data_IF_228514354972
#
_entry.id   IF_228514354972
#
_cell.length_a   1.000
_cell.length_b   1.000
_cell.length_c   1.000
_cell.angle_alpha   90.00
_cell.angle_beta   90.00
_cell.angle_gamma   90.00
#
_symmetry.space_group_name_H-M   'P 1'
#
loop_
_entity.id
_entity.type
_entity.pdbx_description
1 polymer ?
#
# COMPACT_ATOMS: atom_id res chain seq x y z
N UNK A 1 24.26 27.82 3.64
CA UNK A 1 24.60 26.70 2.97
C UNK A 1 24.22 25.23 3.80
N UNK A 2 23.17 24.90 3.28
CA UNK A 2 23.44 23.19 3.64
C UNK A 2 21.96 22.43 3.83
N UNK A 3 20.80 22.94 3.54
CA UNK A 3 19.68 22.60 3.13
C UNK A 3 18.94 22.29 2.50
N UNK A 4 19.48 22.09 0.98
CA UNK A 4 19.43 21.73 -0.26
C UNK A 4 19.60 20.45 -0.23
N UNK A 5 20.80 20.15 0.07
CA UNK A 5 21.26 18.50 -0.39
C UNK A 5 20.97 17.20 0.47
N UNK A 6 19.77 17.67 1.64
CA UNK A 6 19.22 16.67 2.65
C UNK A 6 17.75 15.96 1.97
N UNK A 7 17.00 16.73 1.01
CA UNK A 7 16.14 16.50 0.33
C UNK A 7 16.33 15.44 -0.88
N UNK A 8 17.21 15.23 -1.40
CA UNK A 8 17.58 14.04 -1.89
C UNK A 8 17.89 12.45 -1.61
N UNK A 9 18.03 12.47 -0.47
CA UNK A 9 18.52 11.49 0.44
C UNK A 9 17.12 10.70 1.71
N UNK A 10 16.01 11.40 1.47
CA UNK A 10 15.41 11.15 2.48
C UNK A 10 13.56 10.52 1.77
N UNK A 11 13.32 10.29 0.75
CA UNK A 11 12.24 9.91 1.01
C UNK A 11 11.32 8.48 1.56
N UNK A 12 12.48 8.42 2.64
CA UNK A 12 11.87 6.86 3.28
C UNK A 12 11.87 7.56 5.15
N UNK A 13 10.89 7.47 5.41
CA UNK A 13 10.30 7.40 7.03
C UNK A 13 10.27 6.59 7.52
N UNK A 14 10.82 6.01 8.56
CA UNK A 14 10.93 4.91 9.74
C UNK A 14 9.72 4.82 10.68
N UNK A 15 8.90 4.05 10.66
CA UNK A 15 8.15 4.19 11.38
C UNK A 15 8.20 2.68 12.86
N UNK A 16 8.01 3.73 13.89
CA UNK A 16 8.90 2.45 15.46
C UNK A 16 7.07 2.19 15.95
N UNK A 17 7.00 0.69 16.39
CA UNK A 17 5.97 0.53 17.80
C UNK A 17 6.66 0.03 18.96
N UNK A 18 6.24 1.19 19.74
CA UNK A 18 7.03 0.74 21.17
C UNK A 18 8.51 1.31 20.95
N UNK A 19 9.23 2.24 20.13
CA UNK A 19 10.60 2.43 20.65
C UNK A 19 10.88 0.92 19.42
N UNK A 20 10.71 0.45 18.85
CA UNK A 20 11.67 -0.65 17.84
C UNK A 20 10.62 -0.20 16.60
N UNK A 21 11.62 -0.43 15.19
CA UNK A 21 11.66 -0.09 14.23
C UNK A 21 10.22 -1.55 14.05
N UNK A 22 9.23 -0.73 13.51
CA UNK A 22 8.47 -1.41 12.80
C UNK A 22 8.71 -2.31 11.12
N UNK A 23 8.50 -1.00 10.13
CA UNK A 23 8.87 -0.43 9.14
C UNK A 23 8.92 0.63 8.50
N UNK A 24 9.72 0.23 7.48
CA UNK A 24 9.73 1.76 6.51
C UNK A 24 8.54 1.82 5.89
N UNK A 25 8.14 3.39 5.53
CA UNK A 25 7.46 3.85 3.94
C UNK A 25 8.41 4.57 3.62
N UNK A 26 8.38 4.23 1.92
CA UNK A 26 9.35 4.50 0.74
C UNK A 26 8.68 5.65 -0.14
N UNK A 27 8.98 6.92 -0.14
CA UNK A 27 8.12 7.45 -1.27
C UNK A 27 9.20 7.63 -2.85
N UNK A 28 8.56 7.26 -3.69
CA UNK A 28 9.16 6.55 -5.07
C UNK A 28 8.17 7.90 -6.23
N UNK A 29 8.87 7.80 -7.14
CA UNK A 29 7.98 8.04 -8.72
C UNK A 29 8.21 6.97 -9.64
N UNK A 30 8.68 5.67 -9.35
CA UNK A 30 8.00 4.49 -10.23
C UNK A 30 8.57 3.32 -9.61
N UNK A 31 8.07 2.25 -10.33
CA UNK A 31 8.38 1.04 -9.36
C UNK A 31 9.73 0.62 -9.83
N UNK A 32 10.71 1.11 -10.07
CA UNK A 32 12.09 0.54 -10.65
C UNK A 32 13.10 0.17 -9.41
N UNK A 33 12.92 0.73 -8.22
CA UNK A 33 13.95 0.39 -7.53
C UNK A 33 12.76 -0.41 -6.39
N UNK A 34 11.59 -0.65 -6.36
CA UNK A 34 10.91 -1.70 -5.49
C UNK A 34 11.71 -3.10 -5.35
N UNK A 35 12.51 -3.73 -5.55
CA UNK A 35 13.11 -4.65 -5.41
C UNK A 35 14.55 -4.41 -4.82
N UNK A 36 14.91 -3.50 -4.82
CA UNK A 36 16.00 -2.88 -4.05
C UNK A 36 15.36 -2.05 -2.36
N UNK A 37 14.37 -1.92 -2.25
CA UNK A 37 13.59 -1.45 -0.68
C UNK A 37 13.37 -2.85 -0.48
N UNK A 38 12.89 -4.23 -1.00
CA UNK A 38 12.68 -5.47 -0.70
C UNK A 38 13.67 -6.09 -0.50
N UNK A 39 15.15 -5.54 -0.62
CA UNK A 39 16.65 -6.44 -0.68
C UNK A 39 16.30 -7.43 1.02
N UNK A 40 16.21 -7.02 1.80
CA UNK A 40 16.19 -7.48 3.07
C UNK A 40 14.87 -8.29 3.52
N UNK A 41 14.12 -8.73 2.78
CA UNK A 41 13.24 -9.70 2.73
C UNK A 41 13.54 -11.33 2.03
N UNK A 42 15.05 -10.99 1.62
CA UNK A 42 15.50 -12.02 0.48
C UNK A 42 14.40 -13.09 -0.16
N UNK A 43 13.42 -12.28 -1.22
CA UNK A 43 12.61 -12.51 -1.69
C UNK A 43 13.34 -14.10 -3.06
N UNK A 44 14.36 -13.70 -3.50
CA UNK A 44 14.82 -14.89 -4.17
C UNK A 44 14.50 -15.94 -3.51
N UNK A 45 14.31 -16.45 -2.40
CA UNK A 45 14.03 -17.56 -1.24
C UNK A 45 12.70 -17.86 -0.95
N UNK A 46 11.69 -16.95 -1.41
CA UNK A 46 10.30 -16.74 -0.96
C UNK A 46 9.30 -16.73 -2.13
N UNK A 47 8.38 -17.90 -2.36
CA UNK A 47 7.18 -17.43 -3.43
C UNK A 47 6.68 -16.16 -2.60
N UNK A 48 5.88 -15.36 -3.92
CA UNK A 48 5.73 -14.61 -3.54
C UNK A 48 3.95 -14.10 -4.39
N UNK A 49 2.74 -13.96 -3.55
CA UNK A 49 1.60 -13.68 -3.84
C UNK A 49 1.53 -12.02 -3.97
N UNK A 50 1.02 -11.32 -5.63
CA UNK A 50 0.73 -10.16 -5.70
C UNK A 50 -0.98 -9.95 -5.68
N UNK A 51 -1.63 -9.52 -4.95
CA UNK A 51 -3.12 -9.42 -4.62
C UNK A 51 -3.32 -8.39 -4.78
N UNK A 52 -4.75 -7.85 -5.98
CA UNK A 52 -4.76 -7.17 -6.42
C UNK A 52 -6.34 -7.02 -6.62
N UNK A 53 -6.65 -5.87 -7.75
CA UNK A 53 -8.43 -5.74 -7.95
C UNK A 53 -8.11 -4.93 -9.46
N UNK A 54 -9.72 -5.38 -9.54
CA UNK A 54 -10.00 -5.61 -11.73
C UNK A 54 -9.78 -4.07 -12.12
N UNK A 55 -9.76 -3.02 -11.17
CA UNK A 55 -9.13 -1.40 -11.60
C UNK A 55 -7.86 -1.18 -11.85
N UNK A 56 -7.44 -2.01 -11.16
CA UNK A 56 -5.60 -1.81 -10.78
C UNK A 56 -4.96 -2.92 -11.75
N UNK A 57 -5.45 -4.11 -11.29
CA UNK A 57 -4.40 -4.84 -12.74
C UNK A 57 -4.28 -4.76 -13.89
N UNK A 58 -4.75 -3.81 -14.81
CA UNK A 58 -4.86 -3.80 -16.08
C UNK A 58 -3.72 -2.49 -16.50
N UNK A 59 -3.35 -1.82 -15.30
CA UNK A 59 -2.54 -0.88 -15.23
C UNK A 59 -0.85 -0.87 -15.03
N UNK A 60 -1.61 -2.09 -13.72
CA UNK A 60 0.17 -1.85 -12.70
C UNK A 60 0.37 -3.11 -12.66
N UNK A 61 -0.43 -4.44 -12.86
CA UNK A 61 -0.52 -5.65 -12.17
C UNK A 61 1.35 -6.27 -13.56
N UNK A 62 0.95 -6.25 -14.64
CA UNK A 62 2.71 -6.57 -15.78
C UNK A 62 3.29 -6.14 -14.90
N UNK A 63 3.45 -4.97 -14.89
CA UNK A 63 4.80 -4.22 -14.59
C UNK A 63 5.48 -4.70 -13.17
N UNK A 64 4.62 -4.88 -12.31
CA UNK A 64 5.16 -4.88 -10.59
C UNK A 64 5.28 -6.75 -10.89
N UNK A 65 4.75 -7.64 -11.61
CA UNK A 65 4.71 -8.90 -11.69
C UNK A 65 6.12 -9.12 -12.21
N UNK A 66 6.23 -9.07 -13.26
CA UNK A 66 8.07 -9.11 -13.88
C UNK A 66 8.89 -8.59 -13.67
N UNK A 67 8.97 -7.48 -12.85
CA UNK A 67 9.92 -7.35 -11.90
C UNK A 67 10.02 -8.56 -10.71
N UNK A 68 9.01 -8.69 -9.59
CA UNK A 68 9.26 -9.71 -8.62
C UNK A 68 9.90 -10.48 -9.22
N UNK A 69 8.84 -11.69 -10.22
CA UNK A 69 9.22 -12.68 -10.51
C UNK A 69 10.77 -12.93 -11.34
N UNK A 70 11.20 -11.84 -11.55
CA UNK A 70 12.84 -11.45 -11.61
C UNK A 70 13.45 -11.84 -11.25
N UNK A 71 12.99 -11.80 -9.32
CA UNK A 71 13.84 -12.42 -8.02
C UNK A 71 13.50 -13.71 -7.31
N UNK A 72 12.18 -13.15 -7.30
CA UNK A 72 11.26 -14.59 -6.18
C UNK A 72 11.47 -15.83 -6.92
N UNK A 73 11.55 -16.79 -5.88
CA UNK A 73 11.72 -18.34 -6.62
C UNK A 73 10.07 -18.55 -7.26
N UNK A 74 9.41 -17.79 -6.68
CA UNK A 74 7.81 -18.27 -7.82
C UNK A 74 6.94 -17.19 -7.39
N UNK A 75 6.40 -16.34 -8.29
CA UNK A 75 5.08 -15.37 -8.48
C UNK A 75 4.07 -15.82 -8.80
N UNK A 76 3.10 -15.64 -8.29
CA UNK A 76 1.27 -15.77 -8.21
C UNK A 76 0.73 -15.12 -8.08
N UNK A 77 -0.84 -14.36 -8.66
CA UNK A 77 -1.13 -13.44 -8.89
C UNK A 77 -2.59 -13.57 -8.18
N UNK A 78 -3.65 -12.56 -7.50
CA UNK A 78 -4.24 -12.92 -7.12
C UNK A 78 -5.50 -11.69 -7.26
N UNK A 79 -6.92 -11.86 -8.80
CA UNK A 79 -6.99 -10.84 -8.32
C UNK A 79 -8.69 -11.10 -7.91
N UNK A 80 -9.25 -9.77 -7.64
CA UNK A 80 -10.54 -9.89 -7.16
C UNK A 80 -11.17 -8.60 -7.80
N UNK A 81 -12.84 -8.68 -7.64
CA UNK A 81 -13.52 -7.67 -8.21
C UNK A 81 -13.42 -6.32 -7.44
N UNK A 82 -13.33 -5.52 -7.94
CA UNK A 82 -12.87 -3.92 -7.40
C UNK A 82 -14.30 -3.63 -6.69
N UNK A 83 -14.29 -2.77 -5.38
CA UNK A 83 -15.30 -2.16 -5.21
C UNK A 83 -15.51 -2.81 -3.62
N UNK A 84 -16.41 -1.48 -2.40
CA UNK A 84 -16.12 -2.24 -0.76
C UNK A 84 -16.36 -3.69 -0.47
N UNK A 85 -18.29 -4.09 -1.55
CA UNK A 85 -19.20 -5.16 -1.52
C UNK A 85 -18.31 -6.35 -1.42
N UNK A 86 -16.94 -6.16 -1.96
CA UNK A 86 -15.87 -7.55 -1.72
C UNK A 86 -14.74 -7.96 -0.96
N UNK A 87 -14.81 -6.60 -0.04
CA UNK A 87 -14.06 -6.80 1.16
C UNK A 87 -14.79 -7.53 1.78
N UNK A 88 -15.07 -9.01 2.31
CA UNK A 88 -15.87 -9.73 2.85
C UNK A 88 -14.34 -11.41 2.77
N UNK A 89 -14.82 -11.71 3.84
CA UNK A 89 -14.44 -12.75 4.23
C UNK A 89 -14.34 -14.36 3.31
N UNK A 90 -15.56 -14.27 2.25
CA UNK A 90 -15.20 -15.38 1.12
C UNK A 90 -14.45 -14.92 -0.01
N UNK A 91 -13.64 -13.16 -0.37
CA UNK A 91 -12.59 -13.19 -1.07
C UNK A 91 -11.81 -13.49 -0.32
N UNK A 92 -11.21 -13.70 1.29
CA UNK A 92 -10.32 -14.19 1.71
C UNK A 92 -10.02 -15.83 1.56
N UNK A 93 -11.52 -15.94 1.83
CA UNK A 93 -11.31 -17.76 1.20
C UNK A 93 -10.80 -18.03 0.06
N UNK A 94 -10.99 -17.63 -1.23
CA UNK A 94 -10.76 -17.43 -2.50
C UNK A 94 -8.92 -17.78 -2.13
N UNK A 95 -8.39 -16.02 -1.77
CA UNK A 95 -7.33 -15.80 -1.68
C UNK A 95 -6.24 -17.10 -0.82
N UNK A 96 -6.71 -17.61 0.49
CA UNK A 96 -6.58 -19.01 0.64
C UNK A 96 -6.22 -19.94 0.31
N UNK A 97 -7.06 -20.25 -0.41
CA UNK A 97 -7.54 -21.66 -1.46
C UNK A 97 -6.08 -21.43 -2.24
N UNK A 98 -6.37 -20.36 -2.77
CA UNK A 98 -5.13 -20.05 -3.56
C UNK A 98 -3.71 -20.17 -3.35
N UNK A 99 -3.10 -19.68 -1.67
CA UNK A 99 -1.99 -19.75 -1.71
C UNK A 99 -1.84 -21.41 -0.89
N UNK A 100 -2.99 -22.48 -0.61
CA UNK A 100 -2.75 -23.59 -0.52
C UNK A 100 -2.08 -24.31 -1.44
N UNK A 101 -3.14 -24.18 -2.81
CA UNK A 101 -2.86 -24.90 -3.86
C UNK A 101 -1.22 -24.61 -4.52
N UNK A 102 -0.87 -23.38 -4.81
CA UNK A 102 0.50 -23.16 -4.53
C UNK A 102 1.25 -23.29 -3.73
N UNK A 103 1.12 -24.40 -2.07
CA UNK A 103 1.94 -25.01 -1.56
C UNK A 103 2.51 -23.18 -0.69
N UNK A 104 2.00 -22.12 -0.57
CA UNK A 104 2.23 -21.33 0.51
C UNK A 104 2.97 -21.42 1.50
N UNK A 105 3.88 -21.07 2.47
CA UNK A 105 4.33 -21.34 3.56
C UNK A 105 4.65 -20.03 4.53
N UNK A 106 5.15 -20.24 6.06
CA UNK A 106 4.76 -19.08 6.39
C UNK A 106 6.18 -18.02 6.26
N UNK A 107 7.24 -17.57 5.61
CA UNK A 107 8.39 -17.63 5.25
C UNK A 107 8.23 -16.98 3.72
N UNK A 108 6.98 -16.99 3.26
CA UNK A 108 6.43 -16.91 1.76
C UNK A 108 6.09 -14.99 2.14
N UNK A 109 5.42 -13.95 1.04
CA UNK A 109 5.35 -12.85 1.02
C UNK A 109 3.93 -12.58 0.21
N UNK A 110 3.25 -11.74 0.90
CA UNK A 110 2.26 -11.27 0.22
C UNK A 110 2.56 -9.90 -0.43
N UNK A 111 2.17 -9.27 -1.29
CA UNK A 111 1.99 -7.81 -1.74
C UNK A 111 0.57 -7.46 -2.06
N UNK A 112 0.40 -6.24 -1.22
CA UNK A 112 -0.65 -5.41 -1.49
C UNK A 112 -0.83 -4.89 -2.32
N UNK A 113 -1.04 -5.01 -3.97
CA UNK A 113 -1.15 -3.61 -4.75
C UNK A 113 -2.50 -2.84 -5.08
N UNK A 114 -2.68 -2.23 -4.57
CA UNK A 114 -4.20 -1.46 -5.24
C UNK A 114 -4.45 -0.32 -3.49
N UNK A 115 -5.84 -0.08 -3.71
CA UNK A 115 -6.45 1.37 -2.67
C UNK A 115 -6.67 0.50 -1.38
N UNK A 116 -7.02 0.86 -0.16
CA UNK A 116 -6.96 0.86 1.02
C UNK A 116 -8.11 -1.00 1.04
N UNK A 117 -8.78 -1.09 0.03
CA UNK A 117 -9.68 -2.76 -0.01
C UNK A 117 -8.71 -3.63 -0.22
N UNK A 118 -7.72 -3.33 -1.31
CA UNK A 118 -6.81 -4.33 -1.14
C UNK A 118 -5.25 -4.44 0.09
N UNK A 119 -5.52 -3.45 0.16
CA UNK A 119 -4.21 -3.27 1.49
C UNK A 119 -4.87 -4.12 2.67
N UNK A 120 -6.34 -3.79 3.10
CA UNK A 120 -6.80 -4.13 4.27
C UNK A 120 -6.87 -5.70 4.25
N UNK A 121 -7.52 -6.18 3.21
CA UNK A 121 -7.98 -7.77 3.19
C UNK A 121 -6.64 -8.39 3.25
N UNK A 122 -5.70 -7.85 1.97
CA UNK A 122 -3.97 -8.80 1.50
C UNK A 122 -3.41 -8.57 3.83
N UNK A 123 -3.51 -7.47 4.17
CA UNK A 123 -3.17 -7.40 5.39
C UNK A 123 -3.83 -8.65 6.50
N UNK A 124 -5.01 -8.69 6.54
CA UNK A 124 -5.94 -9.81 7.00
C UNK A 124 -5.80 -10.60 6.57
N UNK A 125 -5.53 -11.24 5.43
CA UNK A 125 -5.05 -12.53 5.01
C UNK A 125 -3.51 -13.16 5.61
N UNK A 126 -2.53 -12.14 5.23
CA UNK A 126 -1.17 -12.05 6.04
C UNK A 126 -1.46 -12.31 7.13
N UNK A 127 -2.00 -12.27 8.17
CA UNK A 127 -2.31 -11.92 9.71
C UNK A 127 -3.03 -13.25 10.19
N UNK A 128 -3.76 -13.97 9.25
CA UNK A 128 -4.20 -15.01 9.65
C UNK A 128 -4.13 -16.48 9.42
N UNK A 129 -3.52 -16.29 7.61
CA UNK A 129 -2.72 -17.63 6.93
C UNK A 129 -1.52 -18.30 7.75
N UNK A 130 -1.66 -18.98 7.89
CA UNK A 130 -1.00 -20.27 8.70
C UNK A 130 -0.11 -19.38 10.23
N UNK A 131 -1.66 -18.68 10.91
CA UNK A 131 -1.14 -17.48 12.08
C UNK A 131 -0.40 -16.64 11.82
N UNK A 132 0.14 -15.89 10.20
CA UNK A 132 1.08 -15.07 10.21
C UNK A 132 1.96 -15.37 9.09
N UNK A 133 2.10 -14.49 8.42
CA UNK A 133 3.06 -14.38 7.39
C UNK A 133 3.21 -12.85 7.08
N UNK A 134 5.00 -12.90 6.37
CA UNK A 134 4.75 -11.47 6.11
C UNK A 134 3.99 -10.97 4.66
N UNK A 135 3.95 -9.14 4.96
CA UNK A 135 3.48 -8.57 3.61
C UNK A 135 4.02 -7.30 3.46
N UNK A 136 4.01 -6.57 2.20
CA UNK A 136 4.07 -5.46 1.78
C UNK A 136 3.24 -4.64 1.47
N UNK A 137 2.66 -3.26 1.22
CA UNK A 137 2.03 -3.06 1.00
C UNK A 137 2.43 -1.49 -0.16
N UNK A 138 1.87 -1.92 -1.37
CA UNK A 138 2.23 -0.73 -2.80
C UNK A 138 0.77 -0.57 -2.99
N UNK A 139 0.68 1.09 -2.12
CA UNK A 139 -1.08 1.72 -2.25
C UNK A 139 -0.64 2.33 -3.56
N UNK A 140 -1.64 2.49 -4.26
CA UNK A 140 -2.24 3.32 -5.52
C UNK A 140 -3.11 4.27 -5.39
N UNK A 141 -4.17 4.32 -4.87
CA UNK A 141 -5.17 5.52 -3.99
C UNK A 141 -4.19 6.78 -3.39
N UNK A 142 -4.98 8.20 -3.44
CA UNK A 142 -4.08 8.87 -2.54
C UNK A 142 -4.88 8.50 -1.13
N UNK A 143 -6.09 7.83 -0.77
CA UNK A 143 -6.34 7.47 0.62
C UNK A 143 -5.70 6.41 1.18
N UNK A 144 -5.12 5.81 0.72
CA UNK A 144 -3.96 4.41 0.99
C UNK A 144 -2.95 5.19 1.11
N UNK A 145 -2.36 5.84 0.69
CA UNK A 145 -1.11 6.09 0.34
C UNK A 145 -0.96 7.31 1.70
N UNK A 146 -1.60 8.06 2.32
CA UNK A 146 -1.76 9.10 3.04
C UNK A 146 -2.38 8.80 4.82
N UNK A 147 -3.23 7.30 4.66
CA UNK A 147 -3.79 7.03 5.84
C UNK A 147 -3.95 5.22 5.43
N UNK A 148 -4.64 4.79 4.57
CA UNK A 148 -4.97 2.94 5.02
C UNK A 148 -3.54 2.21 4.92
N UNK A 149 -2.91 2.99 4.67
CA UNK A 149 -1.39 1.16 4.45
C UNK A 149 -0.72 1.84 5.67
N UNK A 150 -1.06 3.00 6.56
CA UNK A 150 -0.23 3.39 7.51
C UNK A 150 -0.92 2.30 9.35
N UNK A 151 -0.34 2.58 10.24
CA UNK A 151 -0.48 1.92 11.60
C UNK A 151 -1.19 0.39 11.60
N UNK A 152 -1.27 -0.77 10.52
CA UNK A 152 -1.25 -2.19 10.57
C UNK A 152 -2.40 -2.22 11.11
N UNK A 153 -3.72 -1.55 10.32
CA UNK A 153 -5.08 -2.07 11.09
C UNK A 153 -5.77 -2.43 9.54
N UNK A 154 -5.78 -3.85 9.82
CA UNK A 154 -6.27 -4.66 8.54
C UNK A 154 -7.95 -5.41 8.64
N UNK A 155 -8.18 -5.57 7.75
CA UNK A 155 -10.08 -6.30 8.13
C UNK A 155 -10.81 -6.10 7.28
N UNK A 156 -11.83 -6.86 6.81
CA UNK A 156 -12.83 -6.88 6.26
C UNK A 156 -13.65 -6.81 6.39
N UNK A 157 -15.40 -6.49 6.26
CA UNK A 157 -16.25 -5.89 6.49
C UNK A 157 -17.41 -7.97 6.62
N UNK A 158 -18.04 -7.24 7.83
CA UNK A 158 -19.01 -8.24 8.09
C UNK A 158 -20.57 -8.35 7.52
N UNK A 159 -21.15 -8.62 7.08
CA UNK A 159 -22.37 -8.77 6.45
C UNK A 159 -22.66 -6.95 6.06
N UNK A 160 -23.39 -6.36 7.08
CA UNK A 160 -23.59 -4.49 6.59
C UNK A 160 -22.85 -4.12 7.30
N UNK A 161 -22.04 -4.14 8.22
CA UNK A 161 -21.40 -3.03 8.97
C UNK A 161 -19.43 -3.37 8.79
N UNK A 162 -19.08 -2.12 8.63
CA UNK A 162 -17.75 -2.06 8.15
C UNK A 162 -16.41 -2.11 8.86
N UNK A 163 -15.56 -3.06 8.40
CA UNK A 163 -14.17 -2.96 9.23
C UNK A 163 -14.33 -3.70 10.80
N UNK A 164 -15.42 -4.58 10.93
CA UNK A 164 -15.73 -5.26 11.88
C UNK A 164 -14.84 -6.66 12.46
N UNK A 165 -13.82 -7.15 11.90
CA UNK A 165 -13.42 -8.60 11.59
C UNK A 165 -12.26 -7.68 10.77
N UNK A 166 -10.79 -7.95 11.87
CA UNK A 166 -9.71 -7.71 11.39
C UNK A 166 -8.57 -7.74 12.37
N UNK A 167 -7.06 -7.55 11.90
CA UNK A 167 -6.13 -7.72 12.78
C UNK A 167 -5.32 -6.09 12.65
N UNK A 168 -4.24 -6.45 13.95
CA UNK A 168 -3.36 -5.28 13.84
C UNK A 168 -2.07 -6.12 13.68
N UNK A 169 -1.66 -6.36 11.82
CA UNK A 169 -0.31 -6.49 11.17
C UNK A 169 -0.02 -5.86 10.77
N UNK A 170 1.35 -5.37 11.00
CA UNK A 170 2.65 -4.22 10.51
C UNK A 170 2.93 -4.96 9.18
N UNK A 171 2.94 -4.31 7.88
CA UNK A 171 3.59 -4.35 6.88
C UNK A 171 5.33 -3.94 7.26
N UNK A 172 5.90 -4.88 6.42
CA UNK A 172 7.58 -5.31 6.47
C UNK A 172 8.00 -4.27 5.39
N UNK A 173 6.84 -3.32 4.53
CA UNK A 173 7.54 -2.16 3.72
C UNK A 173 6.12 -1.68 3.44
N UNK A 174 6.01 -0.25 3.34
CA UNK A 174 5.13 0.38 2.56
C UNK A 174 5.80 1.74 1.63
N UNK A 175 5.79 0.96 0.26
CA UNK A 175 6.48 1.52 -1.22
C UNK A 175 4.78 2.14 -1.95
N UNK A 176 5.36 3.80 -1.69
CA UNK A 176 4.35 4.46 -2.26
C UNK A 176 5.22 5.13 -3.51
N UNK A 177 4.60 4.45 -4.74
CA UNK A 177 4.72 4.93 -6.23
C UNK A 177 3.83 6.41 -6.27
N UNK A 178 3.96 7.44 -5.83
CA UNK A 178 3.39 8.72 -6.94
C UNK A 178 2.77 8.78 -7.84
N UNK A 179 3.41 8.29 -8.79
CA UNK A 179 2.83 8.23 -10.09
C UNK A 179 1.49 7.70 -10.70
N UNK A 180 0.96 6.58 -9.41
CA UNK A 180 -0.49 5.67 -9.54
C UNK A 180 -1.56 6.59 -9.22
N UNK A 181 -1.16 7.69 -8.54
CA UNK A 181 -2.63 8.88 -8.59
C UNK A 181 -2.69 9.37 -10.05
N UNK A 182 -1.82 9.28 -11.03
CA UNK A 182 -2.17 9.97 -12.58
C UNK A 182 -3.21 9.24 -13.10
N UNK A 183 -3.12 7.87 -12.81
CA UNK A 183 -4.06 7.11 -12.81
C UNK A 183 -5.30 6.60 -12.55
N UNK A 184 -5.38 7.60 -11.03
CA UNK A 184 -6.72 7.13 -10.02
C UNK A 184 -7.69 7.81 -10.46
N UNK A 185 -9.47 8.06 -10.71
CA UNK A 185 -10.25 8.31 -10.85
C UNK A 185 -10.40 9.91 -10.35
N UNK A 186 -10.83 10.88 -10.22
CA UNK A 186 -10.82 12.33 -9.86
C UNK A 186 -11.77 12.01 -8.47
N UNK A 187 -12.77 11.40 -8.29
CA UNK A 187 -13.59 10.89 -7.36
C UNK A 187 -13.06 10.48 -6.67
N UNK A 188 -11.61 9.11 -6.81
CA UNK A 188 -11.37 8.57 -5.87
C UNK A 188 -9.93 9.65 -5.35
N UNK A 189 -9.88 10.17 -6.36
CA UNK A 189 -8.60 11.40 -5.76
C UNK A 189 -8.94 12.34 -4.91
N UNK A 190 -10.32 13.10 -5.03
CA UNK A 190 -10.81 14.06 -3.96
C UNK A 190 -11.18 13.31 -2.65
N UNK A 191 -11.36 12.08 -2.74
CA UNK A 191 -12.35 11.26 -1.78
C UNK A 191 -10.99 11.18 -0.65
N UNK A 192 -9.64 10.73 -1.03
CA UNK A 192 -8.62 11.21 -0.16
C UNK A 192 -7.61 12.44 0.07
N UNK A 193 -8.48 13.31 -0.88
CA UNK A 193 -8.27 14.48 -0.17
C UNK A 193 -8.73 15.36 1.03
N UNK A 194 -9.91 14.77 1.44
CA UNK A 194 -10.84 14.46 2.54
C UNK A 194 -9.70 14.17 4.21
N UNK A 195 -8.99 13.14 3.67
CA UNK A 195 -7.96 12.67 4.71
C UNK A 195 -6.95 13.71 5.05
N UNK A 196 -6.37 14.20 3.33
CA UNK A 196 -5.07 15.16 3.45
C UNK A 196 -5.55 16.30 4.24
N UNK A 197 -6.96 17.47 3.90
CA UNK A 197 -7.24 18.03 4.90
C UNK A 197 -7.72 17.85 6.34
N UNK A 198 -8.18 16.93 6.82
CA UNK A 198 -7.98 16.32 7.95
C UNK A 198 -6.96 16.19 8.91
N UNK A 199 -5.93 15.84 8.36
CA UNK A 199 -4.49 15.68 8.88
C UNK A 199 -4.10 17.17 9.37
N UNK A 200 -4.24 18.18 8.10
CA UNK A 200 -3.68 19.73 8.53
C UNK A 200 -4.47 20.26 9.50
N UNK A 201 -6.02 20.02 9.31
CA UNK A 201 -6.91 20.67 10.55
C UNK A 201 -6.98 20.11 12.03
N UNK A 202 -6.27 18.51 11.81
CA UNK A 202 -6.39 18.01 13.53
C UNK A 202 -4.70 18.71 14.27
N UNK A 203 -3.96 18.42 13.28
CA UNK A 203 -2.83 18.22 13.45
C UNK A 203 -1.68 19.23 12.93
N UNK A 204 -1.41 19.91 11.67
CA UNK A 204 -0.62 21.04 11.24
C UNK A 204 -1.53 22.07 10.21
N UNK A 205 -1.80 23.17 11.54
CA UNK A 205 -1.95 24.55 10.90
C UNK A 205 -1.26 24.94 9.66
N UNK A 206 0.22 24.65 9.52
CA UNK A 206 1.09 25.39 8.43
C UNK A 206 1.01 24.33 7.65
N UNK A 207 0.24 22.91 7.29
CA UNK A 207 0.14 22.43 6.13
C UNK A 207 -1.26 22.46 6.01
N UNK A 208 -1.97 22.63 6.55
CA UNK A 208 -3.55 23.44 6.37
C UNK A 208 -3.19 24.33 5.58
N UNK A 209 -2.77 25.55 5.62
CA UNK A 209 -2.28 26.85 4.98
C UNK A 209 -1.58 25.91 3.66
N UNK A 210 -0.68 25.37 4.04
CA UNK A 210 0.22 24.85 2.45
C UNK A 210 -0.63 24.25 1.88
N UNK A 211 -1.43 23.93 2.23
CA UNK A 211 -2.05 22.97 1.38
C UNK A 211 -3.20 24.03 0.67
N UNK A 212 -3.84 24.73 1.43
CA UNK A 212 -4.63 25.77 0.62
C UNK A 212 -3.94 27.42 -0.61
N UNK A 213 -2.63 27.31 -0.49
CA UNK A 213 -1.82 27.74 -1.33
C UNK A 213 -1.43 27.26 -2.26
N UNK A 214 -1.11 25.99 -1.98
CA UNK A 214 -0.98 25.00 -3.63
C UNK A 214 -2.19 24.06 -3.98
N UNK A 215 -3.30 24.47 -3.48
CA UNK A 215 -4.49 23.89 -4.01
C UNK A 215 -4.88 23.46 -5.45
N UNK A 216 -4.61 24.68 -6.45
CA UNK A 216 -4.77 24.52 -7.36
C UNK A 216 -3.50 23.40 -8.47
N UNK A 217 -1.96 23.45 -8.26
CA UNK A 217 -1.03 22.20 -8.32
C UNK A 217 -1.55 20.96 -8.02
N UNK A 218 -2.40 21.23 -6.77
CA UNK A 218 -2.66 19.64 -5.86
C UNK A 218 -3.55 19.16 -6.97
N UNK A 219 -4.54 20.04 -7.00
CA UNK A 219 -5.98 19.52 -8.33
C UNK A 219 -5.16 18.95 -9.58
N UNK A 220 -4.29 19.73 -9.95
CA UNK A 220 -3.68 19.36 -11.52
C UNK A 220 -2.56 18.12 -11.38
N UNK A 221 -2.43 17.37 -9.82
CA UNK A 221 -1.82 16.54 -9.81
C UNK A 221 0.10 16.88 -10.16
N UNK A 222 0.48 17.90 -9.69
CA UNK A 222 1.65 18.23 -10.19
C UNK A 222 2.63 17.60 -9.30
N UNK A 223 4.03 16.88 -10.04
CA UNK A 223 4.10 16.11 -9.52
C UNK A 223 5.25 16.51 -7.66
N UNK A 224 5.55 17.93 -8.13
CA UNK A 224 5.91 18.21 -6.60
C UNK A 224 5.20 18.72 -5.50
N UNK A 225 3.83 19.16 -5.84
CA UNK A 225 3.15 19.25 -5.14
C UNK A 225 2.45 18.17 -4.29
N UNK A 226 2.14 16.60 -5.32
CA UNK A 226 1.78 15.79 -4.67
C UNK A 226 2.71 15.07 -3.75
N UNK A 227 4.17 15.02 -4.22
CA UNK A 227 4.92 14.66 -3.14
C UNK A 227 5.07 15.14 -1.66
N UNK A 228 4.91 16.23 -1.77
CA UNK A 228 5.08 16.95 -0.72
C UNK A 228 4.03 16.79 0.56
N UNK A 229 2.75 16.64 -0.40
CA UNK A 229 1.16 16.44 0.44
C UNK A 229 1.40 15.09 1.11
N UNK A 230 1.82 13.80 0.45
CA UNK A 230 2.05 12.47 0.82
C UNK A 230 3.08 12.68 1.66
#
# INVERSE_FOLDING_TARGET
>A
MNSKNNLEMNNKIEICNEGKKAYDIVLRDSFADLLDQMEFLEIEKKKVCIVTESNVAPIYLKEVCELISSKASKTITFSFEAGEKHKQLKTIEALYEELIINHFDRQDLLIALGGGVVGDMTGYAAATYLRGIDFVQVPTTLLSQVDSSIGGKTGVDFLQYKNMVGAFHQPKLVYINTTTLKSLPEREYFSGMGEVIKHGLIKDADYYEWIKENIDAIKAREHEAVKEMI
#
